data_IF_205939846318
#
_entry.id   IF_205939846318
#
_cell.length_a   1.000
_cell.length_b   1.000
_cell.length_c   1.000
_cell.angle_alpha   90.00
_cell.angle_beta   90.00
_cell.angle_gamma   90.00
#
_symmetry.space_group_name_H-M   'P 1'
#
loop_
_entity.id
_entity.type
_entity.pdbx_description
1 polymer ?
#
# COMPACT_ATOMS: atom_id res chain seq x y z
N UNK A 1 11.94 22.89 -21.13
CA UNK A 1 12.43 21.50 -20.98
C UNK A 1 11.53 20.55 -21.63
N UNK A 2 11.84 19.77 -22.32
CA UNK A 2 11.02 18.47 -23.09
C UNK A 2 11.61 17.50 -22.46
N UNK A 3 10.57 16.80 -21.42
CA UNK A 3 10.72 15.71 -21.05
C UNK A 3 10.89 14.50 -21.57
N UNK A 4 11.54 13.86 -21.80
CA UNK A 4 11.43 12.55 -22.93
C UNK A 4 10.56 11.81 -22.52
N UNK A 5 9.86 11.41 -23.57
CA UNK A 5 9.37 10.64 -23.81
C UNK A 5 9.43 9.04 -22.93
N UNK A 6 9.16 8.54 -21.76
CA UNK A 6 9.57 7.22 -21.29
C UNK A 6 8.98 6.16 -22.27
N UNK A 7 9.86 5.11 -22.43
CA UNK A 7 9.88 4.74 -23.58
C UNK A 7 8.79 3.34 -23.11
N UNK A 8 7.79 2.41 -23.54
CA UNK A 8 6.56 1.98 -23.24
C UNK A 8 7.49 0.71 -22.76
N UNK A 9 8.63 0.15 -23.25
CA UNK A 9 9.54 -0.82 -22.82
C UNK A 9 10.46 -0.73 -22.69
N UNK A 10 11.13 -0.87 -21.82
CA UNK A 10 12.81 -0.52 -21.17
C UNK A 10 13.56 -1.67 -21.67
N UNK A 11 14.60 -1.79 -22.60
CA UNK A 11 15.21 -3.13 -22.57
C UNK A 11 15.42 -4.12 -22.12
N UNK A 12 15.05 -5.57 -21.91
CA UNK A 12 15.32 -6.70 -20.99
C UNK A 12 13.61 -6.73 -20.30
N UNK A 13 12.64 -5.50 -20.30
CA UNK A 13 11.43 -6.04 -19.69
C UNK A 13 10.60 -6.37 -20.30
N UNK A 14 9.73 -7.34 -20.62
CA UNK A 14 8.38 -7.97 -21.16
C UNK A 14 7.52 -6.46 -21.48
N UNK A 15 6.95 -6.43 -22.39
CA UNK A 15 5.73 -5.67 -23.24
C UNK A 15 4.47 -5.87 -21.92
N UNK A 16 3.96 -4.43 -21.39
CA UNK A 16 3.17 -4.44 -20.59
C UNK A 16 1.67 -4.82 -21.29
N UNK A 17 0.30 -5.62 -20.56
CA UNK A 17 -0.45 -5.76 -21.25
C UNK A 17 -1.42 -5.93 -20.30
N UNK A 18 -2.90 -5.70 -20.83
CA UNK A 18 -4.13 -5.80 -19.49
C UNK A 18 -3.64 -7.49 -19.22
N UNK A 19 -2.99 -8.51 -20.08
CA UNK A 19 -3.23 -9.33 -19.47
C UNK A 19 -2.00 -9.84 -18.67
N UNK A 20 -1.36 -8.84 -18.50
CA UNK A 20 -0.15 -9.39 -17.50
C UNK A 20 -0.55 -8.12 -16.63
N UNK A 21 -0.65 -7.17 -16.54
CA UNK A 21 -1.56 -6.31 -15.07
C UNK A 21 -2.52 -7.18 -14.32
N UNK A 22 -3.29 -8.35 -14.61
CA UNK A 22 -4.22 -8.90 -14.48
C UNK A 22 -3.18 -9.86 -13.04
N UNK A 23 -1.95 -10.62 -13.65
CA UNK A 23 -1.14 -11.38 -13.36
C UNK A 23 -0.68 -10.60 -11.85
N UNK A 24 -0.69 -9.14 -12.27
CA UNK A 24 -0.27 -8.01 -11.33
C UNK A 24 -1.07 -7.72 -10.33
N UNK A 25 -2.40 -8.64 -9.85
CA UNK A 25 -3.40 -8.08 -9.05
C UNK A 25 -4.30 -6.92 -9.35
N UNK A 26 -3.82 -6.28 -10.65
CA UNK A 26 -4.81 -4.79 -11.52
C UNK A 26 -5.75 -5.23 -11.92
N UNK A 27 -6.82 -4.95 -11.68
CA UNK A 27 -8.26 -5.26 -12.81
C UNK A 27 -7.43 -4.60 -13.91
N UNK A 28 -8.35 -4.77 -15.38
CA UNK A 28 -8.86 -4.00 -16.61
C UNK A 28 -8.77 -2.70 -16.16
N UNK A 29 -9.86 -2.69 -15.46
CA UNK A 29 -10.86 -0.71 -15.45
C UNK A 29 -9.09 0.23 -14.36
N UNK A 30 -8.35 -0.43 -14.05
CA UNK A 30 -7.39 -0.19 -13.36
C UNK A 30 -6.48 -0.03 -14.11
N UNK A 31 -6.05 -0.74 -15.19
CA UNK A 31 -5.02 -0.86 -15.84
C UNK A 31 -5.41 0.27 -17.18
N UNK A 32 -6.43 0.66 -17.57
CA UNK A 32 -6.93 1.54 -18.34
C UNK A 32 -6.91 2.57 -17.57
N UNK A 33 -7.19 3.14 -16.34
CA UNK A 33 -7.10 4.08 -15.43
C UNK A 33 -5.51 4.74 -15.29
N UNK A 34 -4.42 3.61 -15.27
CA UNK A 34 -3.07 3.52 -15.35
C UNK A 34 -2.88 4.39 -16.80
N UNK A 35 -3.07 3.74 -17.44
CA UNK A 35 -2.99 4.35 -19.22
C UNK A 35 -3.51 5.36 -19.13
N UNK A 36 -4.79 5.81 -19.10
CA UNK A 36 -5.14 7.23 -18.65
C UNK A 36 -4.33 8.04 -18.08
N UNK A 37 -4.09 7.81 -16.65
CA UNK A 37 -3.15 9.09 -15.70
C UNK A 37 -1.66 9.28 -16.10
N UNK A 38 -0.69 8.40 -16.87
CA UNK A 38 0.45 8.47 -17.52
C UNK A 38 0.14 8.92 -19.06
N UNK A 39 -0.99 9.06 -19.90
CA UNK A 39 -0.99 9.10 -21.20
C UNK A 39 0.11 8.12 -22.32
N UNK A 40 -0.24 7.21 -21.67
CA UNK A 40 0.87 5.56 -22.66
C UNK A 40 0.68 4.92 -21.58
N UNK A 41 1.02 3.15 -22.59
CA UNK A 41 1.76 2.16 -21.49
C UNK A 41 2.27 2.21 -20.36
N UNK A 42 2.05 1.62 -19.33
CA UNK A 42 3.08 1.80 -18.32
C UNK A 42 4.36 0.88 -18.70
N UNK A 43 5.95 1.31 -17.82
CA UNK A 43 6.70 0.26 -18.40
C UNK A 43 6.32 -1.23 -17.17
N UNK A 44 7.06 -2.22 -17.19
CA UNK A 44 6.86 -3.26 -16.68
C UNK A 44 7.17 -2.55 -15.48
N UNK A 45 8.31 -2.04 -14.60
CA UNK A 45 8.15 -1.23 -13.50
C UNK A 45 7.53 -0.52 -13.08
N UNK A 46 6.77 0.32 -13.41
CA UNK A 46 5.62 1.08 -13.16
C UNK A 46 4.59 0.51 -13.38
N UNK A 47 4.57 -0.61 -13.89
CA UNK A 47 3.23 -1.58 -13.65
C UNK A 47 3.57 -2.06 -11.95
N UNK A 48 4.56 -2.75 -12.10
CA UNK A 48 5.10 -3.58 -10.46
C UNK A 48 4.48 -2.17 -8.76
N UNK A 49 5.14 -0.94 -9.18
CA UNK A 49 4.91 0.39 -8.86
C UNK A 49 3.27 0.21 -8.44
N UNK A 50 2.55 0.34 -9.10
CA UNK A 50 0.99 0.61 -9.23
C UNK A 50 0.36 -0.88 -8.45
N UNK A 51 0.88 -1.98 -9.11
CA UNK A 51 0.38 -2.73 -8.44
C UNK A 51 0.26 -2.90 -6.71
N UNK A 52 1.90 -2.59 -6.64
CA UNK A 52 1.92 -2.31 -4.96
C UNK A 52 1.16 -1.61 -4.70
N UNK A 53 1.25 -0.56 -4.44
CA UNK A 53 0.97 0.84 -4.08
C UNK A 53 -1.26 0.89 -3.84
N UNK A 54 -1.57 0.32 -5.08
CA UNK A 54 -2.95 0.20 -5.10
C UNK A 54 -3.83 -1.23 -4.85
N UNK A 55 -2.12 -2.47 -3.92
CA UNK A 55 -2.49 -3.27 -3.41
C UNK A 55 -3.85 -3.45 -2.24
N UNK A 56 -4.37 -4.57 -1.75
CA UNK A 56 -5.00 -4.49 -0.50
C UNK A 56 -4.16 -3.89 1.21
N UNK A 57 -3.32 -4.24 0.53
CA UNK A 57 -1.74 -3.78 1.84
C UNK A 57 -1.72 -2.46 1.91
N UNK A 58 -1.53 -1.69 0.60
CA UNK A 58 -0.87 -0.50 0.72
C UNK A 58 -1.95 0.31 0.27
N UNK A 59 -3.24 -0.07 0.33
CA UNK A 59 -4.30 1.14 -0.50
C UNK A 59 -5.59 0.53 0.89
N UNK A 60 -5.61 -0.38 0.96
CA UNK A 60 -6.79 -1.23 2.03
C UNK A 60 -8.38 -0.85 0.66
N UNK A 61 -7.87 -1.17 -0.44
CA UNK A 61 -8.72 -1.53 -1.76
C UNK A 61 -9.68 -1.65 -1.72
N UNK A 62 -10.31 -3.03 -0.93
CA UNK A 62 -11.69 -3.87 -0.36
C UNK A 62 -11.94 -3.45 0.51
N UNK A 63 -10.86 -3.29 1.53
CA UNK A 63 -11.50 -3.30 2.95
C UNK A 63 -11.48 -1.49 3.67
N UNK A 64 -11.50 -0.28 3.01
CA UNK A 64 -10.94 0.68 3.40
C UNK A 64 -12.76 1.44 3.52
N UNK A 65 -13.59 1.11 2.81
CA UNK A 65 -15.07 1.35 3.45
C UNK A 65 -15.73 0.61 4.13
N UNK A 66 -15.19 -0.60 4.71
CA UNK A 66 -15.88 -1.54 5.77
C UNK A 66 -14.77 -0.96 7.25
N UNK A 67 -13.63 -0.73 7.11
CA UNK A 67 -12.68 -0.35 8.04
C UNK A 67 -13.21 1.81 8.29
N UNK A 68 -13.88 1.95 7.88
CA UNK A 68 -14.74 3.43 8.17
C UNK A 68 -16.07 3.21 8.39
N UNK A 69 -16.42 2.35 9.08
CA UNK A 69 -17.54 1.49 10.07
C UNK A 69 -17.21 1.21 11.64
N UNK A 70 -16.21 1.51 11.15
CA UNK A 70 -15.90 0.88 13.08
C UNK A 70 -15.71 2.59 13.60
N UNK A 71 -16.10 2.27 14.92
CA UNK A 71 -16.01 3.37 15.72
C UNK A 71 -14.59 3.70 16.21
N UNK A 72 -14.06 4.62 15.88
CA UNK A 72 -12.62 5.50 16.09
C UNK A 72 -12.60 6.43 16.73
N UNK A 73 -13.73 7.23 16.81
CA UNK A 73 -13.52 8.42 17.98
C UNK A 73 -14.55 7.72 19.59
N UNK A 74 -13.83 8.86 20.37
CA UNK A 74 -14.42 8.54 21.85
C UNK A 74 -13.82 9.18 22.92
N UNK A 75 -14.29 9.44 24.01
CA UNK A 75 -13.73 10.17 25.15
C UNK A 75 -12.65 9.42 25.72
N UNK A 76 -12.30 8.08 25.47
CA UNK A 76 -11.14 7.40 25.44
C UNK A 76 -10.39 7.34 24.50
N UNK A 77 -10.60 7.35 23.36
CA UNK A 77 -9.30 7.38 22.19
C UNK A 77 -8.65 8.90 22.07
N UNK A 78 -7.79 8.52 22.57
CA UNK A 78 -6.30 10.02 22.63
C UNK A 78 -6.01 9.94 21.26
N UNK A 79 -5.45 9.00 20.38
CA UNK A 79 -5.07 9.09 19.07
C UNK A 79 -5.77 8.07 18.25
N UNK A 80 -6.35 8.11 17.44
CA UNK A 80 -6.97 7.52 16.33
C UNK A 80 -6.59 6.83 15.22
N UNK A 81 -7.07 6.63 14.19
CA UNK A 81 -6.01 6.02 12.83
C UNK A 81 -5.61 7.24 12.31
N UNK A 82 -4.80 7.24 11.31
CA UNK A 82 -3.54 8.05 10.88
C UNK A 82 -2.16 8.14 11.29
N UNK A 83 -2.07 7.19 12.46
CA UNK A 83 -0.64 7.21 12.93
C UNK A 83 -0.33 5.55 13.00
N UNK A 84 1.03 5.54 13.94
CA UNK A 84 1.80 4.18 13.58
C UNK A 84 0.56 3.38 14.87
N UNK A 85 0.35 3.93 15.96
CA UNK A 85 -0.25 3.23 16.73
C UNK A 85 -1.45 4.02 17.42
N UNK A 86 -2.45 3.34 18.14
CA UNK A 86 -3.75 3.86 18.75
C UNK A 86 -3.44 4.27 20.00
N UNK A 87 -3.99 5.28 20.65
CA UNK A 87 -3.76 5.35 21.79
C UNK A 87 -5.11 5.05 22.85
N UNK A 88 -5.48 4.77 23.99
CA UNK A 88 -6.53 4.73 24.75
C UNK A 88 -5.99 5.20 25.91
N UNK A 89 -7.08 6.03 26.52
CA UNK A 89 -6.87 6.30 28.20
C UNK A 89 -7.74 5.39 28.94
N UNK A 90 -7.28 5.12 29.95
CA UNK A 90 -7.77 3.90 30.96
C UNK A 90 -8.56 5.09 32.03
N UNK A 91 -9.81 4.40 32.81
CA UNK A 91 -10.27 5.01 33.56
C UNK A 91 -9.27 5.76 34.89
N UNK A 92 -8.43 5.16 35.14
CA UNK A 92 -7.05 4.83 36.25
C UNK A 92 -6.40 6.36 36.11
N UNK A 93 -6.18 7.26 34.61
CA UNK A 93 -5.20 8.58 34.03
C UNK A 93 -4.36 7.36 33.21
N UNK A 94 -4.23 6.41 33.01
CA UNK A 94 -3.13 6.02 32.19
C UNK A 94 -3.74 5.71 30.46
N UNK A 95 -2.45 5.28 29.71
CA UNK A 95 -2.93 5.29 28.87
C UNK A 95 -2.33 3.65 28.27
N UNK A 96 -2.84 3.34 27.07
CA UNK A 96 -2.80 2.02 26.37
C UNK A 96 -2.17 2.16 24.95
N UNK A 97 -1.13 2.42 24.58
CA UNK A 97 -0.85 2.54 23.24
C UNK A 97 -0.68 0.69 22.53
N UNK A 98 -1.39 0.31 21.63
CA UNK A 98 -1.38 -0.77 20.32
C UNK A 98 -0.85 -0.61 19.06
N UNK A 99 -0.30 -1.28 18.74
CA UNK A 99 -0.27 -1.41 16.93
C UNK A 99 -0.36 -2.74 16.73
N UNK A 100 -0.99 -3.52 15.99
CA UNK A 100 -0.89 -4.53 15.19
C UNK A 100 -0.16 -4.72 13.98
N UNK A 101 0.39 -5.65 13.42
CA UNK A 101 1.23 -5.81 12.61
C UNK A 101 1.77 -6.91 12.31
N UNK A 102 2.23 -6.89 10.51
CA UNK A 102 2.42 -8.28 10.09
C UNK A 102 3.66 -8.54 9.86
N UNK A 103 4.30 -10.32 10.29
CA UNK A 103 5.52 -10.69 10.69
C UNK A 103 6.14 -11.20 9.32
N UNK A 104 5.14 -11.07 8.29
CA UNK A 104 6.02 -11.23 6.97
C UNK A 104 6.48 -10.22 5.97
N UNK A 105 7.55 -9.17 6.15
CA UNK A 105 8.09 -8.17 6.19
C UNK A 105 9.28 -8.82 5.33
N UNK A 106 9.65 -8.16 4.21
CA UNK A 106 11.42 -8.65 3.74
C UNK A 106 12.17 -8.38 4.70
N UNK A 107 12.93 -7.76 5.70
CA UNK A 107 13.43 -7.90 6.68
C UNK A 107 13.53 -8.84 7.48
N UNK A 108 12.60 -9.77 7.09
CA UNK A 108 12.49 -11.26 7.87
C UNK A 108 13.67 -12.28 6.85
N UNK A 109 13.52 -11.93 6.00
CA UNK A 109 14.73 -12.59 4.89
C UNK A 109 15.73 -12.10 4.50
N UNK A 110 15.70 -10.72 4.44
CA UNK A 110 17.14 -9.60 4.03
C UNK A 110 18.01 -9.84 5.29
N UNK A 111 17.53 -9.59 6.38
CA UNK A 111 18.16 -8.86 7.60
C UNK A 111 17.28 -10.03 9.03
N UNK A 112 17.59 -10.93 9.26
CA UNK A 112 16.50 -11.75 9.86
C UNK A 112 16.62 -11.44 11.57
N UNK A 113 18.14 -10.63 11.89
CA UNK A 113 18.30 -10.11 13.50
C UNK A 113 17.09 -8.58 13.28
N UNK A 114 16.63 -8.42 12.32
CA UNK A 114 15.59 -7.05 12.48
C UNK A 114 14.35 -8.07 12.57
N UNK A 115 13.39 -7.30 13.76
CA UNK A 115 12.38 -7.58 13.73
C UNK A 115 11.18 -6.63 12.67
N UNK A 116 9.96 -7.01 12.80
CA UNK A 116 9.29 -6.30 11.70
C UNK A 116 9.07 -4.76 12.64
N UNK A 117 8.91 -5.19 14.02
CA UNK A 117 9.11 -3.98 14.28
C UNK A 117 9.93 -3.26 14.51
N UNK A 118 10.98 -3.43 14.54
CA UNK A 118 12.25 -2.67 14.32
C UNK A 118 11.83 -1.48 12.84
N UNK A 119 11.20 -1.97 11.78
CA UNK A 119 11.03 -1.34 10.19
C UNK A 119 9.50 -0.63 10.61
N UNK A 120 9.03 -0.46 11.82
CA UNK A 120 7.74 0.01 11.75
C UNK A 120 7.84 1.08 12.53
#
# INVERSE_FOLDING_TARGET
>A
MTVAAIPEALPGEPPVTSALALEHNLTASEYDLICDILGRVPTFTELGVFSALWSEHCSYKHSKPVLRTFPTTGPQVVQGPGENAGVLRLPNGWAVAFKIESHNHPSAVAAPWYGSTADG
#
